data_IF_242241276855
#
_entry.id   IF_242241276855
#
_cell.length_a   1.000
_cell.length_b   1.000
_cell.length_c   1.000
_cell.angle_alpha   90.00
_cell.angle_beta   90.00
_cell.angle_gamma   90.00
#
_symmetry.space_group_name_H-M   'P 1'
#
loop_
_entity.id
_entity.type
_entity.pdbx_description
1 polymer ?
#
# COMPACT_ATOMS: atom_id res chain seq x y z
N UNK A 1 -25.43 -23.12 -6.44
CA UNK A 1 -24.38 -23.61 -6.95
C UNK A 1 -23.32 -22.24 -7.00
N UNK A 2 -22.81 -21.86 -6.00
CA UNK A 2 -21.76 -20.71 -5.60
C UNK A 2 -20.80 -21.04 -4.49
N UNK A 3 -20.44 -22.92 -5.04
CA UNK A 3 -19.21 -23.56 -4.47
C UNK A 3 -17.85 -23.40 -4.76
N UNK A 4 -17.60 -22.11 -5.51
CA UNK A 4 -15.89 -22.21 -6.32
C UNK A 4 -16.11 -20.71 -6.46
N UNK A 5 -15.85 -19.71 -5.86
CA UNK A 5 -15.31 -18.79 -6.03
C UNK A 5 -14.19 -18.79 -5.22
N UNK A 6 -13.06 -19.40 -5.99
CA UNK A 6 -11.88 -19.17 -5.39
C UNK A 6 -11.37 -18.36 -4.10
N UNK A 7 -10.94 -18.53 -3.58
CA UNK A 7 -10.67 -17.96 -2.18
C UNK A 7 -10.03 -16.80 -2.18
N UNK A 8 -9.30 -16.75 -3.27
CA UNK A 8 -7.62 -16.20 -3.39
C UNK A 8 -7.86 -15.07 -4.60
N UNK A 9 -9.03 -15.38 -5.39
CA UNK A 9 -9.12 -13.68 -5.80
C UNK A 9 -9.51 -12.62 -5.91
N UNK A 10 -10.03 -12.34 -4.34
CA UNK A 10 -10.68 -11.67 -3.48
C UNK A 10 -9.19 -10.14 -2.98
N UNK A 11 -8.23 -11.49 -2.73
CA UNK A 11 -7.03 -11.00 -2.14
C UNK A 11 -6.51 -10.25 -3.09
N UNK A 12 -5.94 -11.06 -4.44
CA UNK A 12 -5.30 -10.48 -5.17
C UNK A 12 -5.75 -8.86 -5.94
N UNK A 13 -7.26 -8.59 -5.73
CA UNK A 13 -7.33 -7.81 -6.67
C UNK A 13 -7.20 -6.07 -5.45
N UNK A 14 -7.30 -6.85 -4.33
CA UNK A 14 -7.02 -5.31 -3.08
C UNK A 14 -5.68 -5.02 -3.23
N UNK A 15 -4.99 -5.58 -3.91
CA UNK A 15 -3.49 -5.78 -3.97
C UNK A 15 -3.30 -4.41 -5.31
N UNK A 16 -3.65 -3.59 -5.24
CA UNK A 16 -3.16 -2.21 -5.73
C UNK A 16 -2.01 -1.64 -5.04
N UNK A 17 -0.83 -2.59 -5.55
CA UNK A 17 0.33 -2.27 -5.04
C UNK A 17 0.98 -0.72 -5.69
N UNK A 18 0.87 0.31 -5.09
CA UNK A 18 1.38 1.38 -5.56
C UNK A 18 2.82 1.48 -5.00
N UNK A 19 4.09 1.03 -5.83
CA UNK A 19 5.10 1.77 -4.98
C UNK A 19 4.88 3.26 -4.59
N UNK A 20 5.03 3.05 -3.06
CA UNK A 20 4.95 4.47 -2.60
C UNK A 20 6.73 4.67 -3.05
N UNK A 21 7.31 4.75 -4.03
CA UNK A 21 8.86 5.01 -4.07
C UNK A 21 8.63 6.33 -3.56
N UNK A 22 9.67 6.11 -2.19
CA UNK A 22 10.27 7.63 -1.52
C UNK A 22 10.75 8.18 -1.74
N UNK A 23 10.21 9.19 -3.02
CA UNK A 23 10.47 10.41 -3.46
C UNK A 23 11.53 11.16 -2.79
N UNK A 24 12.98 10.52 -3.10
CA UNK A 24 13.97 11.13 -2.33
C UNK A 24 14.28 12.50 -2.88
N UNK A 25 13.93 12.71 -4.04
CA UNK A 25 13.83 13.83 -4.81
C UNK A 25 13.15 15.00 -4.14
N UNK A 26 11.94 14.87 -3.75
CA UNK A 26 10.66 15.71 -3.03
C UNK A 26 11.69 16.24 -1.62
N UNK A 27 12.55 15.15 -0.50
CA UNK A 27 13.28 15.79 0.66
C UNK A 27 13.99 17.08 0.38
N UNK A 28 14.79 17.41 -0.60
CA UNK A 28 15.82 17.91 -1.50
C UNK A 28 15.28 19.51 -1.93
N UNK A 29 13.57 19.28 -1.90
CA UNK A 29 13.26 20.66 -2.76
C UNK A 29 12.50 21.29 -1.31
N UNK A 30 12.48 21.16 -0.55
CA UNK A 30 11.93 21.68 0.99
C UNK A 30 12.51 23.14 1.83
N UNK A 31 13.69 22.85 1.29
CA UNK A 31 14.28 24.41 1.39
C UNK A 31 15.26 25.61 1.46
N UNK A 32 14.04 26.22 0.21
CA UNK A 32 13.87 27.61 -0.39
C UNK A 32 13.20 28.05 0.13
N UNK A 33 13.00 29.41 0.62
CA UNK A 33 12.93 30.23 1.48
C UNK A 33 12.08 31.14 0.35
N UNK A 34 10.84 31.09 0.21
CA UNK A 34 9.69 32.33 -0.35
C UNK A 34 9.67 33.42 0.33
N UNK A 35 10.77 34.25 -0.09
CA UNK A 35 10.51 36.07 0.70
C UNK A 35 9.04 36.34 -0.03
N UNK A 36 8.07 36.94 1.32
CA UNK A 36 6.70 38.06 0.14
C UNK A 36 5.63 37.52 1.35
N UNK A 37 5.28 38.43 2.28
CA UNK A 37 3.83 39.25 2.40
C UNK A 37 3.77 38.49 4.02
N UNK A 38 3.54 39.68 4.72
CA UNK A 38 2.86 39.82 6.10
C UNK A 38 1.34 39.44 6.07
N UNK A 39 1.25 38.15 6.98
CA UNK A 39 -0.41 38.89 7.64
C UNK A 39 0.03 37.92 8.69
N UNK A 40 -0.27 38.50 10.46
CA UNK A 40 -0.11 38.20 11.86
C UNK A 40 -1.51 37.19 12.03
N UNK A 41 -1.46 36.34 12.60
CA UNK A 41 -2.02 35.46 13.44
C UNK A 41 -1.48 34.76 14.50
N UNK A 42 -1.21 34.57 15.72
CA UNK A 42 -1.14 33.71 16.50
C UNK A 42 -1.40 32.34 16.47
N UNK A 43 -0.92 31.50 16.35
CA UNK A 43 -1.02 30.37 16.39
C UNK A 43 -0.14 28.80 16.51
N UNK A 44 -0.11 28.43 17.67
CA UNK A 44 0.99 27.23 17.91
C UNK A 44 2.17 26.95 17.42
N UNK A 45 3.18 27.54 18.24
CA UNK A 45 4.34 27.18 17.49
C UNK A 45 4.95 25.61 16.91
N UNK A 46 3.94 25.09 15.70
CA UNK A 46 4.67 24.15 14.97
C UNK A 46 6.53 23.76 15.34
N UNK A 47 6.75 22.91 16.31
CA UNK A 47 7.97 22.69 16.50
C UNK A 47 7.98 21.36 14.68
N UNK A 48 8.62 21.82 14.10
CA UNK A 48 9.18 20.84 13.09
C UNK A 48 9.82 20.24 13.35
N UNK A 49 9.30 18.86 13.29
CA UNK A 49 10.38 17.57 13.78
C UNK A 49 11.96 17.85 12.66
N UNK A 50 13.02 17.67 12.96
CA UNK A 50 14.04 17.94 12.53
C UNK A 50 14.02 16.66 10.76
N UNK A 51 13.84 17.13 9.89
CA UNK A 51 13.74 16.35 8.90
C UNK A 51 15.59 15.01 8.79
N UNK A 52 15.11 14.07 9.20
CA UNK A 52 15.90 12.69 9.02
C UNK A 52 16.64 12.70 7.89
N UNK A 53 17.99 12.71 7.61
CA UNK A 53 18.93 12.12 7.16
C UNK A 53 19.66 11.24 6.80
N UNK A 54 19.84 10.49 5.71
CA UNK A 54 20.85 9.45 5.25
C UNK A 54 21.93 9.68 6.22
N UNK A 55 23.04 9.22 6.10
CA UNK A 55 24.90 9.00 6.46
C UNK A 55 24.66 9.39 4.72
N UNK A 56 26.06 10.03 4.55
CA UNK A 56 26.68 10.39 3.22
C UNK A 56 26.64 9.39 2.72
N UNK A 57 27.59 7.81 3.05
CA UNK A 57 28.10 6.72 2.63
C UNK A 57 26.35 6.02 2.52
N UNK A 58 25.60 5.63 3.58
CA UNK A 58 24.20 5.44 2.93
C UNK A 58 23.09 6.09 1.72
N UNK A 59 23.31 7.43 1.90
CA UNK A 59 22.58 7.79 0.62
C UNK A 59 23.38 7.51 -0.80
N UNK A 60 24.58 7.55 -0.85
CA UNK A 60 25.38 6.98 -1.92
C UNK A 60 24.93 5.71 -2.81
N UNK A 61 24.57 5.02 -1.65
CA UNK A 61 23.87 3.43 -1.96
C UNK A 61 22.79 3.56 -2.38
N UNK A 62 22.29 4.25 -1.48
CA UNK A 62 20.28 4.14 -2.06
C UNK A 62 20.44 4.93 -3.06
N UNK A 63 20.78 5.70 -3.60
CA UNK A 63 20.98 6.39 -4.86
C UNK A 63 21.11 5.27 -6.35
N UNK A 64 22.51 4.80 -5.94
CA UNK A 64 22.73 3.10 -7.15
C UNK A 64 21.46 2.32 -6.79
N UNK A 65 20.90 2.38 -5.70
CA UNK A 65 19.92 1.07 -5.49
C UNK A 65 18.74 1.59 -6.69
N UNK A 66 18.02 2.78 -6.04
CA UNK A 66 17.14 3.26 -6.68
C UNK A 66 17.49 3.14 -8.70
N UNK A 67 18.55 3.47 -9.10
CA UNK A 67 19.47 3.50 -10.35
C UNK A 67 19.27 2.60 -10.81
N UNK A 68 19.60 1.14 -9.80
CA UNK A 68 19.60 0.59 -10.55
C UNK A 68 17.49 -0.65 -10.53
N UNK A 69 17.52 -0.83 -9.96
CA UNK A 69 16.21 -0.72 -9.71
C UNK A 69 14.95 -0.02 -10.88
N UNK A 70 14.75 1.45 -11.25
CA UNK A 70 14.21 2.33 -11.99
C UNK A 70 14.88 1.85 -13.53
N UNK A 71 16.03 1.43 -13.98
CA UNK A 71 17.02 1.16 -15.03
C UNK A 71 15.50 0.78 -16.19
N UNK A 72 15.32 1.24 -17.20
CA UNK A 72 14.61 0.81 -18.26
C UNK A 72 15.48 0.84 -19.42
N UNK A 73 15.11 -0.22 -20.69
CA UNK A 73 15.36 -0.64 -21.86
C UNK A 73 14.65 0.04 -22.76
N UNK A 74 15.15 -0.06 -23.65
CA UNK A 74 14.35 0.42 -25.06
C UNK A 74 13.93 -1.05 -25.68
N UNK A 75 12.80 -1.03 -26.13
CA UNK A 75 11.90 -2.29 -27.02
C UNK A 75 11.58 -1.66 -28.09
N UNK A 76 11.89 -2.65 -29.32
CA UNK A 76 10.83 -2.19 -30.32
C UNK A 76 9.47 -3.09 -30.29
N UNK A 77 8.59 -2.37 -30.51
CA UNK A 77 7.35 -2.88 -30.49
C UNK A 77 6.39 -2.44 -31.76
N UNK A 78 5.42 -3.77 -32.32
CA UNK A 78 4.76 -3.44 -33.14
C UNK A 78 3.80 -1.89 -32.96
N UNK A 79 3.82 -0.99 -34.29
CA UNK A 79 3.02 0.04 -34.25
C UNK A 79 1.65 -0.06 -34.29
N UNK A 80 1.00 -0.08 -33.51
CA UNK A 80 -0.66 -0.21 -33.65
C UNK A 80 -1.50 0.41 -34.25
N UNK A 81 -1.11 1.70 -35.06
CA UNK A 81 -1.52 2.57 -35.77
C UNK A 81 -1.35 2.47 -37.37
N UNK A 82 0.45 1.62 -37.54
CA UNK A 82 0.81 1.60 -38.62
C UNK A 82 1.04 0.05 -38.61
N UNK A 83 0.36 -0.49 -39.90
CA UNK A 83 0.92 -2.15 -40.17
C UNK A 83 1.74 -2.35 -40.51
N UNK A 84 3.14 -3.06 -40.19
CA UNK A 84 4.32 -3.33 -40.45
C UNK A 84 5.20 -2.62 -39.96
N UNK A 85 4.96 -1.31 -39.37
CA UNK A 85 5.99 -0.48 -38.95
C UNK A 85 6.44 -0.83 -36.94
N UNK A 86 7.33 -0.52 -36.27
CA UNK A 86 7.68 -0.60 -35.50
C UNK A 86 7.75 0.63 -34.78
N UNK A 87 7.84 1.15 -33.24
CA UNK A 87 7.47 2.14 -33.20
C UNK A 87 8.89 1.49 -31.15
N UNK A 88 9.41 2.43 -31.07
CA UNK A 88 9.97 2.59 -29.89
C UNK A 88 9.58 2.78 -28.18
N UNK A 89 9.66 1.48 -27.35
CA UNK A 89 8.82 1.85 -26.30
C UNK A 89 10.06 1.47 -25.11
N UNK A 90 9.77 2.59 -23.92
CA UNK A 90 10.58 2.08 -22.67
C UNK A 90 9.87 0.62 -22.08
N UNK A 91 10.02 -0.19 -21.45
CA UNK A 91 10.05 -0.90 -20.69
C UNK A 91 11.02 -0.77 -19.26
N UNK A 92 10.46 -1.52 -17.99
CA UNK A 92 11.02 -1.50 -17.03
C UNK A 92 12.03 -2.76 -17.19
N UNK A 93 13.31 -2.55 -16.58
CA UNK A 93 14.17 -3.84 -16.90
C UNK A 93 15.49 -3.66 -15.74
N UNK A 94 14.57 -3.60 -14.22
CA UNK A 94 15.48 -3.43 -12.91
C UNK A 94 16.42 -4.26 -13.08
N UNK A 95 17.89 -3.88 -12.82
CA UNK A 95 19.23 -4.48 -12.28
C UNK A 95 19.14 -4.90 -10.53
N UNK A 96 18.46 -5.99 -10.61
CA UNK A 96 18.11 -6.68 -9.65
C UNK A 96 19.44 -7.50 -8.36
N UNK A 97 20.62 -7.61 -9.38
CA UNK A 97 21.50 -8.30 -9.35
C UNK A 97 22.52 -7.09 -8.59
N UNK A 98 22.31 -5.97 -9.28
CA UNK A 98 23.20 -4.77 -8.50
C UNK A 98 22.65 -4.06 -7.42
N UNK A 99 21.31 -4.46 -7.22
CA UNK A 99 20.90 -3.50 -6.01
C UNK A 99 20.76 -4.77 -4.80
N UNK A 100 20.92 -6.10 -5.36
CA UNK A 100 20.90 -7.06 -4.15
C UNK A 100 22.38 -7.07 -4.00
N UNK A 101 23.44 -6.79 -4.47
CA UNK A 101 25.09 -6.69 -3.96
C UNK A 101 24.86 -5.30 -3.12
N UNK A 102 24.33 -4.51 -4.01
CA UNK A 102 24.69 -3.35 -2.64
C UNK A 102 23.62 -3.23 -1.89
N UNK A 103 22.59 -3.82 -1.55
CA UNK A 103 22.12 -3.95 -0.20
C UNK A 103 22.74 -5.30 0.76
N UNK A 104 23.06 -5.60 0.05
CA UNK A 104 24.01 -7.19 0.96
C UNK A 104 25.56 -6.62 1.54
N UNK A 105 25.90 -5.65 0.58
CA UNK A 105 26.91 -4.52 1.32
C UNK A 105 26.51 -3.75 2.70
N UNK A 106 25.01 -3.52 2.71
CA UNK A 106 24.77 -2.60 3.07
C UNK A 106 24.32 -3.04 4.79
N UNK A 107 24.05 -4.37 4.50
CA UNK A 107 23.60 -5.29 5.36
C UNK A 107 24.41 -5.96 6.21
N UNK A 108 25.56 -6.02 5.27
CA UNK A 108 27.21 -6.55 6.52
C UNK A 108 27.55 -5.29 7.12
N UNK A 109 27.32 -4.40 7.18
CA UNK A 109 28.10 -2.97 7.80
C UNK A 109 27.07 -2.49 8.58
N UNK A 110 25.61 -3.14 8.65
CA UNK A 110 24.27 -2.13 9.60
C UNK A 110 24.81 -2.15 11.15
N UNK A 111 25.33 -3.01 11.24
CA UNK A 111 26.34 -2.45 12.95
C UNK A 111 26.48 -1.25 13.31
N UNK A 112 27.47 -0.50 12.07
CA UNK A 112 28.12 0.81 12.04
C UNK A 112 26.56 2.22 11.18
N UNK A 113 25.64 1.57 10.92
CA UNK A 113 24.51 2.45 10.61
C UNK A 113 23.58 2.80 11.37
N UNK A 114 23.11 4.18 11.33
CA UNK A 114 21.90 4.66 12.14
C UNK A 114 20.68 3.98 11.73
N UNK A 115 19.98 4.21 12.77
CA UNK A 115 18.75 3.40 12.71
C UNK A 115 17.41 3.89 11.40
N UNK A 116 17.88 5.25 10.95
CA UNK A 116 17.11 5.82 10.29
C UNK A 116 17.37 4.79 8.88
N UNK A 117 18.88 5.19 8.31
CA UNK A 117 19.46 4.24 7.59
C UNK A 117 19.46 2.89 7.59
N UNK A 118 19.23 1.82 8.61
CA UNK A 118 19.26 0.78 8.95
C UNK A 118 17.82 0.55 8.57
N UNK A 119 16.37 1.61 8.10
CA UNK A 119 15.09 1.60 8.49
C UNK A 119 14.93 1.51 6.75
N UNK A 120 15.47 2.36 6.14
CA UNK A 120 16.10 2.56 4.71
C UNK A 120 16.23 1.16 4.08
N UNK A 121 17.29 0.91 4.55
CA UNK A 121 17.72 -0.38 3.91
C UNK A 121 17.20 -1.65 4.19
N UNK A 122 15.93 -1.79 5.05
CA UNK A 122 15.15 -2.80 5.76
C UNK A 122 14.21 -2.86 4.87
N UNK A 123 13.62 -1.72 4.53
CA UNK A 123 12.21 -1.05 3.11
C UNK A 123 12.70 -2.05 1.72
N UNK A 124 13.95 -1.58 1.41
CA UNK A 124 14.46 -2.44 0.10
C UNK A 124 14.95 -3.38 -0.14
N UNK A 125 15.25 -4.50 1.28
CA UNK A 125 15.19 -5.81 1.06
C UNK A 125 13.75 -6.35 1.17
N UNK A 126 12.73 -5.74 1.92
CA UNK A 126 11.63 -5.98 2.20
C UNK A 126 11.10 -5.81 0.56
N UNK A 127 11.43 -4.84 -0.79
CA UNK A 127 10.99 -4.75 -1.45
C UNK A 127 11.23 -5.80 -2.50
N UNK A 128 12.77 -5.89 -2.08
CA UNK A 128 13.43 -6.89 -3.26
C UNK A 128 13.21 -8.70 -2.98
N UNK A 129 12.68 -8.84 -1.95
CA UNK A 129 12.30 -10.28 -1.24
C UNK A 129 10.70 -10.19 -2.10
N UNK A 130 10.00 -9.20 -2.00
CA UNK A 130 8.63 -9.47 -2.23
C UNK A 130 8.17 -9.53 -4.07
N UNK A 131 9.82 -8.91 -4.48
CA UNK A 131 9.38 -8.98 -6.22
C UNK A 131 10.35 -10.58 -6.62
N UNK A 132 11.22 -10.91 -5.75
CA UNK A 132 11.49 -12.46 -5.81
C UNK A 132 10.59 -13.30 -5.57
N UNK A 133 9.02 -13.26 -5.15
CA UNK A 133 7.95 -13.81 -4.06
C UNK A 133 8.53 -14.71 -3.11
N UNK A 134 9.90 -13.69 -2.55
CA UNK A 134 9.87 -14.71 -1.00
C UNK A 134 8.99 -13.72 -0.30
N UNK A 135 7.98 -14.42 -0.19
CA UNK A 135 7.29 -13.40 0.65
C UNK A 135 7.59 -13.64 2.56
N UNK A 136 8.05 -14.61 2.96
CA UNK A 136 8.65 -14.86 4.10
C UNK A 136 10.19 -13.81 4.51
N UNK A 137 10.81 -13.70 3.91
CA UNK A 137 11.98 -12.86 3.80
C UNK A 137 11.69 -11.37 3.55
N UNK A 138 10.64 -11.01 2.75
CA UNK A 138 9.52 -9.83 2.72
C UNK A 138 9.43 -9.40 4.20
N UNK A 139 8.56 -10.01 4.67
CA UNK A 139 7.74 -9.86 6.06
C UNK A 139 9.01 -9.55 7.32
N UNK A 140 10.12 -10.90 7.25
CA UNK A 140 10.88 -10.23 8.21
C UNK A 140 11.65 -9.02 7.70
N UNK A 141 12.12 -8.51 6.88
CA UNK A 141 12.62 -7.24 6.80
C UNK A 141 11.75 -6.23 6.61
N UNK A 142 10.55 -6.22 6.35
CA UNK A 142 9.54 -5.23 7.23
C UNK A 142 9.18 -5.41 8.97
N UNK A 143 9.45 -6.42 9.18
CA UNK A 143 9.25 -6.72 11.07
C UNK A 143 10.63 -6.19 11.53
N UNK A 144 11.88 -6.04 11.17
CA UNK A 144 13.20 -5.56 11.57
C UNK A 144 12.95 -4.37 11.01
N UNK A 145 12.51 -3.84 9.89
CA UNK A 145 12.00 -2.04 9.80
C UNK A 145 11.17 -1.45 10.65
N UNK A 146 10.03 -2.46 11.35
CA UNK A 146 9.50 -1.62 12.19
C UNK A 146 9.91 -1.94 14.11
N UNK A 147 11.34 -2.48 13.89
CA UNK A 147 11.97 -2.22 15.41
C UNK A 147 12.97 -1.40 15.35
N UNK A 148 13.68 -0.48 14.16
CA UNK A 148 14.47 0.51 14.33
C UNK A 148 13.21 1.64 14.85
N UNK A 149 13.87 2.64 15.89
CA UNK A 149 13.27 3.64 16.67
C UNK A 149 12.96 4.95 15.49
N UNK A 150 13.68 5.01 14.72
CA UNK A 150 13.95 6.53 13.78
C UNK A 150 13.09 6.45 12.45
N UNK A 151 12.59 4.73 12.64
CA UNK A 151 12.02 4.68 10.88
C UNK A 151 10.57 5.90 11.12
N UNK A 152 10.74 6.47 9.77
CA UNK A 152 9.40 7.54 9.72
C UNK A 152 8.33 7.15 9.76
N UNK A 153 7.38 7.90 9.97
CA UNK A 153 5.71 7.25 10.15
C UNK A 153 5.38 7.18 8.53
N UNK A 154 6.04 7.54 7.26
CA UNK A 154 5.07 7.05 6.09
C UNK A 154 5.87 5.59 6.15
N UNK A 155 7.50 5.29 6.46
CA UNK A 155 8.37 3.64 6.12
C UNK A 155 7.24 3.04 7.36
N UNK A 156 7.17 3.02 8.04
CA UNK A 156 6.35 2.79 9.33
C UNK A 156 4.80 2.21 8.77
N UNK A 157 3.95 3.16 8.30
CA UNK A 157 2.73 2.85 7.77
C UNK A 157 2.40 2.37 6.71
N UNK A 158 3.41 2.40 5.82
CA UNK A 158 3.89 1.49 3.84
C UNK A 158 4.07 -0.14 4.74
N UNK A 159 5.21 -0.37 5.88
CA UNK A 159 5.63 -1.92 5.78
C UNK A 159 4.44 -2.38 7.02
N UNK A 160 3.74 -2.01 7.51
CA UNK A 160 2.39 -1.57 8.66
C UNK A 160 1.54 -2.66 7.43
N UNK A 161 1.16 -1.91 6.61
CA UNK A 161 0.35 -1.85 5.46
C UNK A 161 0.65 -3.27 4.64
N UNK A 162 1.87 -3.20 4.06
CA UNK A 162 2.58 -4.25 3.57
C UNK A 162 2.63 -5.56 4.16
N UNK A 163 2.91 -5.82 5.31
CA UNK A 163 2.90 -6.83 6.13
C UNK A 163 1.63 -7.08 6.75
N UNK A 164 1.53 -6.38 7.31
CA UNK A 164 -0.57 -6.90 6.84
C UNK A 164 -1.45 -7.64 5.72
N UNK A 165 -0.94 -7.15 4.64
CA UNK A 165 -1.22 -7.83 3.35
C UNK A 165 -0.88 -9.36 3.18
N UNK A 166 0.89 -9.40 3.26
CA UNK A 166 1.50 -10.88 3.15
C UNK A 166 0.80 -11.49 4.30
N UNK A 167 0.83 -11.16 5.68
CA UNK A 167 -0.01 -12.17 5.98
C UNK A 167 -1.60 -12.43 6.07
N UNK A 168 -2.40 -11.59 5.23
CA UNK A 168 -3.38 -12.02 4.86
C UNK A 168 -3.20 -13.36 3.35
N UNK A 169 -2.47 -12.92 2.66
CA UNK A 169 -2.08 -13.46 1.60
C UNK A 169 -1.79 -15.08 2.01
N UNK A 170 -0.44 -15.20 3.34
CA UNK A 170 -0.66 -16.33 3.89
C UNK A 170 -1.27 -17.23 5.00
N UNK A 171 -2.93 -16.58 4.86
CA UNK A 171 -4.13 -17.01 5.50
C UNK A 171 -3.52 -17.02 7.11
N UNK A 172 -2.72 -15.94 7.52
CA UNK A 172 -2.64 -15.64 8.94
C UNK A 172 -3.36 -14.59 9.36
N UNK A 173 -4.78 -14.94 9.34
CA UNK A 173 -6.06 -13.72 9.25
C UNK A 173 -6.09 -12.98 10.55
N UNK A 174 -5.55 -13.33 11.63
CA UNK A 174 -5.37 -12.77 13.33
C UNK A 174 -4.85 -11.61 12.95
N UNK A 175 -3.19 -12.51 12.80
CA UNK A 175 -1.85 -11.16 12.35
C UNK A 175 -2.26 -9.99 11.29
N UNK A 176 -2.73 -10.44 10.61
CA UNK A 176 -3.16 -9.73 9.20
C UNK A 176 -4.19 -8.57 9.64
N UNK A 177 -5.04 -9.03 10.67
CA UNK A 177 -6.28 -8.23 10.70
C UNK A 177 -5.63 -6.97 11.56
N UNK A 178 -4.70 -7.65 12.81
CA UNK A 178 -4.05 -7.15 13.83
C UNK A 178 -3.10 -5.97 13.27
N UNK A 179 -2.27 -5.82 12.36
CA UNK A 179 -0.98 -5.27 11.40
C UNK A 179 -2.36 -4.08 10.58
N UNK A 180 -3.37 -4.92 10.18
CA UNK A 180 -4.79 -3.47 9.85
C UNK A 180 -4.92 -2.31 10.81
N UNK A 181 -5.09 -3.17 11.77
CA UNK A 181 -5.67 -2.09 13.13
C UNK A 181 -4.72 -1.37 13.63
N UNK A 182 -3.25 -2.24 13.61
CA UNK A 182 -2.40 -1.12 14.31
C UNK A 182 -1.68 0.28 13.09
N UNK A 183 -1.94 -0.08 11.88
CA UNK A 183 -1.96 0.73 10.93
C UNK A 183 -2.60 2.08 10.75
N UNK A 184 -4.20 1.65 11.14
CA UNK A 184 -5.23 2.39 11.39
C UNK A 184 -4.89 3.13 12.27
N UNK A 185 -4.19 2.92 13.08
CA UNK A 185 -4.06 3.90 14.21
C UNK A 185 -3.03 4.29 14.13
N UNK A 186 -2.33 4.41 13.29
CA UNK A 186 -0.89 4.88 12.92
C UNK A 186 -0.84 5.95 11.63
N UNK A 187 -2.00 6.14 11.35
CA UNK A 187 -2.31 6.56 9.87
C UNK A 187 -2.83 8.41 10.53
N UNK A 188 -3.24 9.44 9.70
CA UNK A 188 -3.53 10.26 10.07
C UNK A 188 -5.33 10.11 9.68
N UNK A 189 -5.48 9.47 8.59
CA UNK A 189 -6.92 9.99 7.96
C UNK A 189 -6.98 8.53 7.60
N UNK A 190 -7.86 7.45 8.00
CA UNK A 190 -8.48 6.30 7.87
C UNK A 190 -9.06 6.54 6.77
N UNK A 191 -9.55 5.88 5.86
CA UNK A 191 -10.10 5.72 4.46
C UNK A 191 -10.93 5.12 4.72
N UNK A 192 -12.02 4.86 3.69
CA UNK A 192 -13.14 3.95 3.16
C UNK A 192 -12.56 2.70 2.44
N UNK A 193 -11.60 2.84 1.79
CA UNK A 193 -10.66 1.65 1.07
C UNK A 193 -9.97 1.02 2.45
N UNK A 194 -9.58 1.66 3.66
CA UNK A 194 -9.15 1.29 4.84
C UNK A 194 -9.90 0.23 5.27
N UNK A 195 -11.37 0.69 5.69
CA UNK A 195 -12.01 -0.17 6.26
C UNK A 195 -12.66 -1.25 5.55
N UNK A 196 -12.75 -0.73 4.00
CA UNK A 196 -12.62 -2.35 3.17
C UNK A 196 -11.69 -3.54 3.35
N UNK A 197 -10.68 -2.93 3.17
CA UNK A 197 -9.64 -4.29 3.70
C UNK A 197 -10.06 -5.01 4.88
N UNK A 198 -9.95 -3.88 5.90
CA UNK A 198 -10.34 -4.96 7.06
C UNK A 198 -11.73 -5.55 6.97
N UNK A 199 -12.35 -4.92 6.30
CA UNK A 199 -14.03 -5.91 6.39
C UNK A 199 -13.22 -7.40 4.87
N UNK A 200 -12.70 -7.13 3.64
CA UNK A 200 -12.38 -8.28 3.23
C UNK A 200 -11.23 -9.33 4.46
N UNK A 201 -10.88 -8.94 5.21
CA UNK A 201 -9.46 -9.44 6.11
C UNK A 201 -10.78 -10.01 7.21
N UNK A 202 -11.55 -9.79 7.61
CA UNK A 202 -12.48 -10.75 8.58
C UNK A 202 -13.47 -11.56 7.44
N UNK A 203 -13.68 -10.90 7.00
CA UNK A 203 -15.16 -12.34 6.01
C UNK A 203 -14.43 -13.14 5.58
N UNK A 204 -12.73 -13.22 4.87
CA UNK A 204 -11.93 -14.45 5.01
C UNK A 204 -11.71 -15.11 6.41
N UNK A 205 -11.65 -14.85 7.28
CA UNK A 205 -11.88 -15.10 9.09
C UNK A 205 -12.66 -15.38 9.16
N UNK A 206 -13.91 -15.77 8.26
CA UNK A 206 -15.64 -15.75 8.61
C UNK A 206 -16.32 -15.37 10.00
N UNK A 207 -15.15 -13.90 10.01
CA UNK A 207 -16.15 -13.16 10.81
C UNK A 207 -16.97 -12.08 10.38
N UNK A 208 -17.82 -12.76 9.97
CA UNK A 208 -18.84 -12.29 9.14
C UNK A 208 -19.77 -11.01 10.03
N UNK A 209 -19.51 -10.86 11.41
CA UNK A 209 -20.26 -9.89 11.95
C UNK A 209 -19.49 -8.64 12.03
N UNK A 210 -18.21 -8.80 12.44
CA UNK A 210 -17.16 -7.45 12.16
C UNK A 210 -16.99 -7.12 10.34
N UNK A 211 -17.17 -8.35 9.23
CA UNK A 211 -17.36 -8.02 8.27
C UNK A 211 -17.86 -6.79 7.81
N UNK A 212 -19.25 -7.44 8.15
CA UNK A 212 -20.64 -6.44 7.67
C UNK A 212 -20.30 -4.84 8.36
N UNK A 213 -19.67 -4.70 9.77
CA UNK A 213 -19.97 -3.64 10.33
C UNK A 213 -18.72 -2.85 9.53
N UNK A 214 -17.49 -3.58 9.59
CA UNK A 214 -16.44 -2.42 8.49
C UNK A 214 -17.09 -2.17 7.16
N UNK A 215 -18.01 -2.71 6.57
CA UNK A 215 -18.07 -2.62 5.04
C UNK A 215 -18.80 -2.13 5.07
N UNK A 216 -20.15 -1.45 5.97
CA UNK A 216 -21.28 -0.44 5.63
C UNK A 216 -20.38 0.51 6.32
N UNK A 217 -19.12 0.86 7.12
CA UNK A 217 -18.38 1.96 7.42
C UNK A 217 -17.74 2.50 6.06
N UNK A 218 -17.12 1.44 5.42
CA UNK A 218 -16.66 1.44 4.24
C UNK A 218 -17.68 2.49 2.91
N UNK A 219 -18.66 1.86 3.07
CA UNK A 219 -19.95 2.56 2.37
C UNK A 219 -20.06 4.14 2.41
N UNK A 220 -20.25 4.06 4.23
CA UNK A 220 -20.76 5.49 4.51
C UNK A 220 -19.86 6.91 4.46
N UNK A 221 -18.10 6.20 4.64
CA UNK A 221 -17.33 6.84 4.37
C UNK A 221 -17.43 7.23 3.12
N UNK A 222 -16.93 6.10 2.09
CA UNK A 222 -16.88 7.02 0.41
C UNK A 222 -18.02 8.19 0.06
N UNK A 223 -19.39 8.09 0.74
CA UNK A 223 -20.63 8.51 0.29
C UNK A 223 -20.08 9.61 0.79
N UNK A 224 -19.69 9.92 1.77
CA UNK A 224 -19.30 11.33 2.69
C UNK A 224 -18.45 12.21 2.63
N UNK A 225 -17.49 11.38 1.63
CA UNK A 225 -16.66 11.79 1.09
C UNK A 225 -16.79 12.05 -0.42
N UNK A 226 -18.19 12.31 -1.10
CA UNK A 226 -19.09 12.47 -2.21
C UNK A 226 -17.99 11.37 -3.73
N UNK A 227 -18.03 9.99 -2.97
CA UNK A 227 -17.23 9.27 -4.15
C UNK A 227 -18.22 8.22 -4.09
N UNK A 228 -18.49 7.51 -5.45
CA UNK A 228 -19.81 6.43 -5.34
C UNK A 228 -18.50 5.16 -4.87
N UNK A 229 -18.97 4.00 -4.23
CA UNK A 229 -18.33 3.01 -4.06
C UNK A 229 -18.58 2.10 -4.68
N UNK A 230 -17.52 1.65 -5.17
CA UNK A 230 -16.88 0.66 -6.14
C UNK A 230 -18.35 -0.69 -6.00
N UNK A 231 -18.34 -1.59 -7.11
CA UNK A 231 -19.63 -2.38 -7.03
C UNK A 231 -19.32 -3.87 -6.06
N UNK A 232 -17.85 -4.15 -6.54
CA UNK A 232 -17.19 -5.01 -5.68
C UNK A 232 -17.68 -4.70 -3.81
N UNK A 233 -17.95 -3.27 -3.32
CA UNK A 233 -18.27 -2.92 -1.72
C UNK A 233 -19.12 -3.84 -1.21
N UNK A 234 -20.58 -3.70 -2.57
CA UNK A 234 -21.46 -3.97 -2.61
C UNK A 234 -21.92 -5.12 -2.37
N UNK A 235 -21.21 -6.07 -3.16
CA UNK A 235 -20.77 -7.58 -3.07
C UNK A 235 -20.69 -8.01 -2.16
N UNK A 236 -19.62 -7.84 -1.54
CA UNK A 236 -18.92 -8.15 -0.43
C UNK A 236 -19.67 -8.54 0.97
N UNK A 237 -20.65 -6.75 1.28
CA UNK A 237 -21.81 -6.66 1.96
C UNK A 237 -22.81 -7.87 1.96
N UNK A 238 -23.21 -7.67 0.44
CA UNK A 238 -24.53 -8.54 0.48
C UNK A 238 -23.91 -10.14 0.58
N UNK A 239 -22.67 -10.91 0.54
CA UNK A 239 -21.86 -11.86 1.15
C UNK A 239 -22.17 -12.16 2.61
N UNK A 240 -21.64 -10.80 3.30
CA UNK A 240 -21.65 -10.65 4.89
C UNK A 240 -22.89 -11.42 5.33
N UNK A 241 -24.41 -10.25 4.73
CA UNK A 241 -25.60 -10.67 4.78
C UNK A 241 -26.11 -12.20 4.68
N UNK A 242 -25.87 -12.86 3.55
CA UNK A 242 -25.93 -14.30 3.07
C UNK A 242 -25.46 -15.54 4.04
N UNK A 243 -24.05 -14.67 4.75
CA UNK A 243 -23.68 -15.92 5.25
C UNK A 243 -24.04 -15.42 6.90
N UNK A 244 -24.39 -14.81 7.36
CA UNK A 244 -25.04 -14.22 8.63
C UNK A 244 -26.67 -14.76 8.63
N UNK A 245 -27.16 -14.94 7.62
CA UNK A 245 -28.66 -15.46 7.57
C UNK A 245 -29.51 -14.38 7.60
N UNK A 246 -28.80 -13.34 7.43
CA UNK A 246 -29.94 -11.87 7.73
C UNK A 246 -30.79 -11.93 6.98
N UNK A 247 -32.07 -11.76 7.74
CA UNK A 247 -33.37 -11.29 7.00
C UNK A 247 -33.25 -9.45 6.30
N UNK A 248 -32.26 -8.88 6.68
CA UNK A 248 -31.98 -7.69 6.04
C UNK A 248 -31.29 -8.09 4.69
N UNK A 249 -31.07 -8.86 3.99
CA UNK A 249 -30.73 -9.38 2.66
C UNK A 249 -31.42 -8.24 1.59
N UNK A 250 -32.67 -7.90 1.98
CA UNK A 250 -33.37 -6.88 0.81
C UNK A 250 -32.73 -5.82 1.12
N UNK A 251 -32.09 -5.14 1.79
CA UNK A 251 -31.45 -3.73 1.79
C UNK A 251 -30.39 -4.05 0.90
N UNK A 252 -29.38 -4.62 1.38
CA UNK A 252 -27.94 -4.60 -0.03
C UNK A 252 -28.25 -5.25 -1.08
N UNK A 253 -29.31 -5.99 -0.98
CA UNK A 253 -29.62 -6.36 -2.74
C UNK A 253 -30.67 -4.98 -3.61
N UNK A 254 -31.42 -4.16 -2.80
CA UNK A 254 -32.38 -3.45 -2.60
C UNK A 254 -30.89 -1.99 -3.20
N UNK A 255 -29.55 -2.16 -2.42
CA UNK A 255 -29.23 -1.14 -3.05
C UNK A 255 -27.88 -1.72 -3.97
N UNK A 256 -28.19 -2.31 -4.78
CA UNK A 256 -27.37 -3.14 -5.80
C UNK A 256 -28.35 -2.57 -6.86
N UNK A 257 -29.63 -3.16 -6.61
CA UNK A 257 -30.79 -2.86 -7.58
C UNK A 257 -30.86 -1.69 -8.21
N UNK A 258 -30.91 -0.67 -6.69
CA UNK A 258 -30.70 1.02 -7.35
C UNK A 258 -29.61 1.38 -8.21
N UNK A 259 -28.91 0.56 -8.02
CA UNK A 259 -26.85 0.62 -8.61
C UNK A 259 -27.27 0.61 -10.13
N UNK A 260 -27.71 -0.53 -10.30
CA UNK A 260 -28.32 -1.74 -11.66
C UNK A 260 -29.09 -0.33 -12.54
N UNK A 261 -30.59 -0.36 -11.43
CA UNK A 261 -31.38 0.29 -12.51
C UNK A 261 -31.14 2.07 -12.86
N UNK A 262 -29.85 2.74 -12.09
CA UNK A 262 -29.77 3.68 -13.01
C UNK A 262 -28.78 3.73 -14.13
N UNK A 263 -28.13 2.78 -14.02
CA UNK A 263 -27.39 2.20 -15.40
C UNK A 263 -28.27 1.97 -16.82
N UNK A 264 -29.44 1.43 -16.77
CA UNK A 264 -30.25 1.22 -17.73
C UNK A 264 -31.22 2.74 -17.99
N UNK A 265 -30.71 3.92 -17.34
CA UNK A 265 -31.73 4.82 -17.57
C UNK A 265 -30.73 5.87 -17.96
N UNK A 266 -29.27 6.16 -18.47
CA UNK A 266 -28.59 6.12 -19.20
C UNK A 266 -27.59 5.62 -20.02
#
# INVERSE_FOLDING_TARGET
MFKTISRNIFVICALGFTLSTINLSAQSRADEPSVGGSSQKAGKTRTYKKARVLQSSTAKKVVKIVEALERQKIVKVPDPENRGQFIEKEEDDPDWVTAKSILTELLNNRAEMKSYDRSVMWNYWGYLYFSEEDYDQAMYAYEQLLKEPEATVPLRTASLLTLAQLNLVKERWDKGISLILQWMSEVETVTAQSYYLLASAYFQKTDYVRARTNMEEAIRLAEEEGYRPKENWYVLLAACFSELKDKKIISAQYALEQQVGIYEIL
#
